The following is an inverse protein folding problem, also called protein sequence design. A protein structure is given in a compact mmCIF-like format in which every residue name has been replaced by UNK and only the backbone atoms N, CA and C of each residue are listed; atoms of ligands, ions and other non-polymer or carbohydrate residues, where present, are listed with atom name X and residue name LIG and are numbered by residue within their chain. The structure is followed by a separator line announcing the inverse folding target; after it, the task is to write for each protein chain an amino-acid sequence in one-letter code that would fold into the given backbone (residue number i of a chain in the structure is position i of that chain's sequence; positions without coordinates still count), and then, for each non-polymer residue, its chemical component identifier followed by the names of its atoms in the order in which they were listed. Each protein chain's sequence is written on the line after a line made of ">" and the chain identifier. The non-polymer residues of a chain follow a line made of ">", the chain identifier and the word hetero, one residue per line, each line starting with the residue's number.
data_IF_660709296463
#
_entry.id   IF_660709296463
#
_cell.length_a   1.000
_cell.length_b   1.000
_cell.length_c   1.000
_cell.angle_alpha   90.00
_cell.angle_beta   90.00
_cell.angle_gamma   90.00
#
_symmetry.space_group_name_H-M   'P 1'
#
loop_
_entity.id
_entity.type
_entity.pdbx_description
1 polymer ?
#
# COMPACT_ATOMS: atom_id res chain seq x y z
N UNK A 1 13.70 -21.23 0.33
CA UNK A 1 12.87 -21.34 1.18
C UNK A 1 12.24 -20.68 2.61
N UNK A 2 11.17 -19.66 1.82
CA UNK A 2 10.62 -19.03 3.25
C UNK A 2 9.79 -19.33 4.05
N UNK A 3 9.79 -20.16 5.07
CA UNK A 3 8.82 -21.15 6.24
C UNK A 3 8.94 -20.24 7.59
N UNK A 4 8.20 -19.22 7.29
CA UNK A 4 7.57 -18.49 8.68
C UNK A 4 6.70 -19.41 9.88
N UNK A 5 6.79 -19.28 11.29
CA UNK A 5 6.43 -19.79 11.85
C UNK A 5 5.20 -18.76 12.76
N UNK A 6 3.76 -19.29 12.59
CA UNK A 6 2.87 -19.03 12.52
C UNK A 6 2.53 -19.52 14.31
N UNK A 7 2.22 -18.91 15.34
CA UNK A 7 1.23 -19.36 16.81
C UNK A 7 0.05 -18.64 16.71
N UNK A 8 -1.02 -19.15 16.55
CA UNK A 8 -2.67 -18.88 16.91
C UNK A 8 -2.43 -18.56 18.41
N UNK A 9 -3.05 -17.60 18.57
CA UNK A 9 -2.80 -17.26 20.16
C UNK A 9 -4.94 -17.40 20.18
N UNK A 10 -5.67 -17.52 21.95
CA UNK A 10 -6.31 -16.76 21.60
C UNK A 10 -6.96 -16.03 21.72
N UNK A 11 -6.03 -14.93 22.16
CA UNK A 11 -6.35 -13.50 21.47
C UNK A 11 -6.66 -12.94 20.09
N UNK A 12 -5.33 -13.70 19.26
CA UNK A 12 -5.19 -13.63 17.87
C UNK A 12 -6.72 -14.32 17.26
N UNK A 13 -7.29 -15.44 17.60
CA UNK A 13 -8.43 -15.97 17.40
C UNK A 13 -9.81 -15.08 17.60
N UNK A 14 -10.08 -14.51 18.67
CA UNK A 14 -10.76 -13.66 19.38
C UNK A 14 -10.89 -12.41 18.71
N UNK A 15 -9.55 -11.59 18.06
CA UNK A 15 -9.61 -10.59 17.64
C UNK A 15 -10.02 -10.78 16.09
N UNK A 16 -9.85 -12.40 15.16
CA UNK A 16 -10.23 -12.44 13.94
C UNK A 16 -11.98 -12.25 14.18
N UNK A 17 -12.04 -13.14 15.03
CA UNK A 17 -13.61 -12.86 15.54
C UNK A 17 -14.81 -11.89 15.35
N UNK A 18 -13.87 -10.38 15.94
CA UNK A 18 -14.55 -9.97 15.81
C UNK A 18 -14.17 -9.13 14.81
N UNK A 19 -13.10 -9.07 13.82
CA UNK A 19 -13.34 -8.36 12.61
C UNK A 19 -14.42 -9.26 11.82
N UNK A 20 -14.55 -10.22 11.69
CA UNK A 20 -15.55 -10.97 10.98
C UNK A 20 -16.70 -10.34 11.27
N UNK A 21 -17.27 -10.58 12.51
CA UNK A 21 -18.29 -10.10 13.69
C UNK A 21 -18.75 -8.54 12.82
N UNK A 22 -17.69 -7.64 12.60
CA UNK A 22 -18.02 -6.49 12.18
C UNK A 22 -18.05 -6.51 10.77
N UNK A 23 -17.24 -6.78 9.92
CA UNK A 23 -17.29 -7.27 8.10
C UNK A 23 -18.47 -7.49 8.00
N UNK A 24 -19.26 -9.09 8.84
CA UNK A 24 -20.42 -8.83 8.19
C UNK A 24 -21.54 -7.70 8.73
N UNK A 25 -22.33 -7.60 9.42
CA UNK A 25 -22.47 -6.00 10.25
C UNK A 25 -22.37 -5.10 8.53
N UNK A 26 -21.47 -5.16 8.66
CA UNK A 26 -20.82 -3.93 6.95
C UNK A 26 -21.51 -4.26 5.74
N UNK A 27 -21.14 -5.57 5.36
CA UNK A 27 -21.21 -6.17 4.29
C UNK A 27 -22.95 -6.43 4.13
N UNK A 28 -23.70 -6.76 5.00
CA UNK A 28 -24.87 -6.53 4.94
C UNK A 28 -25.76 -5.45 5.30
N UNK A 29 -25.24 -4.38 5.83
CA UNK A 29 -25.81 -2.91 6.14
C UNK A 29 -26.53 -2.29 4.83
N UNK A 30 -28.01 -2.01 4.96
CA UNK A 30 -28.85 -1.64 3.96
C UNK A 30 -28.39 0.09 3.87
N UNK A 31 -27.33 0.36 2.71
CA UNK A 31 -26.81 1.48 2.46
C UNK A 31 -27.59 1.80 0.92
N UNK A 32 -27.71 2.82 1.27
CA UNK A 32 -28.30 4.09 0.13
C UNK A 32 -27.21 4.28 -0.85
N UNK A 33 -27.35 4.02 -2.03
CA UNK A 33 -25.85 4.47 -2.64
C UNK A 33 -25.39 5.62 -2.64
N UNK A 34 -26.05 6.32 -2.95
CA UNK A 34 -25.51 8.17 -2.47
C UNK A 34 -24.52 7.95 -1.74
N UNK A 35 -25.04 7.39 -0.34
CA UNK A 35 -23.99 7.37 0.71
C UNK A 35 -22.75 6.49 0.87
N UNK A 36 -23.14 5.30 0.31
CA UNK A 36 -22.00 4.13 -0.13
C UNK A 36 -20.82 5.18 -0.84
N UNK A 37 -21.12 5.97 -2.32
CA UNK A 37 -20.29 6.54 -2.96
C UNK A 37 -19.65 7.75 -2.18
N UNK A 38 -20.54 8.46 -1.81
CA UNK A 38 -19.69 9.50 -0.26
C UNK A 38 -18.48 8.54 0.52
N UNK A 39 -19.24 7.79 1.46
CA UNK A 39 -18.00 7.01 2.40
C UNK A 39 -16.62 6.45 1.60
N UNK A 40 -17.14 6.02 0.34
CA UNK A 40 -16.24 5.20 -0.48
C UNK A 40 -15.27 6.68 -0.78
N UNK A 41 -15.59 8.11 -1.22
CA UNK A 41 -14.56 8.78 -1.43
C UNK A 41 -13.83 9.38 -0.20
N UNK A 42 -14.71 9.45 1.17
CA UNK A 42 -14.00 9.63 2.39
C UNK A 42 -13.25 9.09 2.83
N UNK A 43 -13.05 7.34 2.67
CA UNK A 43 -12.15 6.10 2.72
C UNK A 43 -10.61 6.72 2.00
N UNK A 44 -11.15 6.67 0.69
CA UNK A 44 -10.23 7.05 -0.63
C UNK A 44 -8.99 8.58 0.14
N UNK A 45 -9.81 9.75 0.13
CA UNK A 45 -9.06 10.43 1.02
C UNK A 45 -8.79 10.19 2.07
N UNK A 46 -9.01 9.55 3.33
CA UNK A 46 -7.86 9.27 4.77
C UNK A 46 -6.95 8.14 4.07
N UNK A 47 -7.34 7.09 3.14
CA UNK A 47 -5.94 6.32 2.69
C UNK A 47 -5.45 7.10 2.22
N UNK A 48 -5.46 7.83 1.65
CA UNK A 48 -3.87 8.60 0.52
C UNK A 48 -3.55 9.55 1.54
N UNK A 49 -4.10 10.33 2.22
CA UNK A 49 -3.38 11.16 3.09
C UNK A 49 -2.97 10.43 4.02
N UNK A 50 -3.45 9.77 5.13
CA UNK A 50 -2.85 9.00 6.36
C UNK A 50 -1.48 8.04 5.65
N UNK A 51 -1.50 7.56 4.21
CA UNK A 51 -0.92 6.45 3.73
C UNK A 51 0.50 7.15 3.10
N UNK A 52 0.60 8.49 2.76
CA UNK A 52 1.51 9.81 2.64
C UNK A 52 1.94 10.19 3.90
N UNK A 53 1.01 10.50 4.43
CA UNK A 53 1.57 11.40 5.88
C UNK A 53 2.80 10.53 6.80
N UNK A 54 2.49 9.15 6.98
CA UNK A 54 3.47 8.34 7.57
C UNK A 54 4.75 8.29 7.19
N UNK A 55 5.13 8.42 5.87
CA UNK A 55 5.83 8.40 4.61
C UNK A 55 6.75 9.99 4.79
N UNK A 56 6.08 10.90 5.63
CA UNK A 56 6.40 12.43 5.92
C UNK A 56 5.81 13.03 4.88
N UNK A 57 4.87 13.00 3.67
CA UNK A 57 4.39 14.51 3.44
C UNK A 57 3.36 14.68 4.28
N UNK A 58 3.47 16.32 3.82
CA UNK A 58 3.01 17.69 5.09
C UNK A 58 1.95 17.84 4.70
N UNK A 59 1.32 17.32 3.44
CA UNK A 59 -0.29 17.87 2.97
C UNK A 59 -1.32 17.56 4.41
N UNK A 60 -1.87 18.87 4.15
CA UNK A 60 -3.17 18.25 5.57
C UNK A 60 -4.20 17.39 4.58
N UNK A 61 -5.23 17.01 5.27
CA UNK A 61 -6.53 16.54 4.47
C UNK A 61 -7.21 16.82 3.72
N UNK A 62 -7.01 18.81 3.77
CA UNK A 62 -8.48 19.41 2.59
C UNK A 62 -7.54 19.53 1.98
N UNK A 63 -6.10 19.67 1.51
CA UNK A 63 -5.00 19.70 0.19
C UNK A 63 -5.15 18.82 -0.21
N UNK A 64 -5.19 17.49 0.54
CA UNK A 64 -4.86 16.15 0.05
C UNK A 64 -6.42 15.61 -1.11
N UNK A 65 -7.63 16.21 -0.69
CA UNK A 65 -8.41 16.29 -1.11
C UNK A 65 -8.96 17.08 -2.28
N UNK A 66 -8.46 18.44 -2.04
CA UNK A 66 -8.28 19.15 -3.07
C UNK A 66 -7.42 18.80 -4.42
N UNK A 67 -6.22 17.94 -4.02
CA UNK A 67 -5.46 17.24 -4.92
C UNK A 67 -5.87 16.08 -5.72
N UNK A 68 -6.91 15.31 -4.93
CA UNK A 68 -7.58 14.39 -5.76
C UNK A 68 -8.48 14.66 -6.22
N UNK A 69 -9.79 15.69 -6.34
CA UNK A 69 -10.63 16.46 -7.04
C UNK A 69 -9.92 17.36 -8.01
N UNK A 70 -8.68 17.42 -8.48
CA UNK A 70 -8.11 18.05 -9.47
C UNK A 70 -8.20 19.48 -9.74
N UNK A 71 -7.98 19.94 -8.13
CA UNK A 71 -7.75 21.34 -7.80
C UNK A 71 -5.83 22.29 -7.94
N UNK A 72 -5.83 22.92 -8.28
CA UNK A 72 -4.53 23.67 -7.81
C UNK A 72 -4.55 23.97 -6.43
N UNK A 73 -3.45 23.70 -5.81
CA UNK A 73 -2.91 23.91 -4.42
C UNK A 73 -1.66 24.51 -4.46
N UNK A 74 -1.10 25.26 -2.97
CA UNK A 74 0.19 26.02 -3.23
C UNK A 74 0.40 25.09 -2.26
N UNK A 75 1.29 24.20 -3.05
CA UNK A 75 2.74 22.77 -2.53
C UNK A 75 3.28 22.35 -3.42
N UNK A 76 4.42 21.49 -2.99
CA UNK A 76 5.37 21.20 -3.69
C UNK A 76 5.02 20.12 -4.61
N UNK A 77 5.69 20.51 -6.12
CA UNK A 77 4.87 19.55 -7.12
C UNK A 77 5.45 18.10 -6.61
N UNK A 78 6.32 17.60 -6.09
CA UNK A 78 6.59 16.45 -5.74
C UNK A 78 5.78 15.85 -4.85
N UNK A 79 5.17 16.69 -3.65
CA UNK A 79 4.18 16.54 -2.67
C UNK A 79 3.20 16.13 -2.85
N UNK A 80 2.74 16.97 -4.08
CA UNK A 80 1.40 16.60 -5.00
C UNK A 80 1.54 15.04 -5.72
N UNK A 81 2.20 15.20 -6.59
CA UNK A 81 2.62 13.76 -7.47
C UNK A 81 2.52 12.50 -6.37
N UNK A 82 3.10 12.25 -4.84
CA UNK A 82 2.75 11.81 -4.23
C UNK A 82 1.50 11.21 -3.73
N UNK A 83 0.45 12.41 -3.62
CA UNK A 83 -0.64 11.72 -3.82
C UNK A 83 -1.22 11.57 -4.66
N UNK A 84 -0.71 11.80 -5.83
CA UNK A 84 -1.23 11.17 -7.11
C UNK A 84 -1.03 10.14 -7.62
N UNK A 85 0.24 9.43 -7.49
CA UNK A 85 0.60 8.07 -7.28
C UNK A 85 0.24 7.10 -6.09
N UNK A 86 -0.07 7.61 -5.09
CA UNK A 86 -0.55 6.64 -4.09
C UNK A 86 -2.34 6.45 -4.52
N UNK A 87 -3.05 7.42 -5.33
CA UNK A 87 -4.25 7.33 -5.69
C UNK A 87 -4.08 6.35 -7.20
N UNK A 88 -3.49 6.54 -8.03
CA UNK A 88 -3.03 5.73 -9.19
C UNK A 88 -2.82 4.37 -8.14
N UNK A 89 -1.94 3.84 -7.40
CA UNK A 89 -1.77 2.78 -6.95
C UNK A 89 -3.18 1.91 -6.41
N UNK A 90 -4.37 3.03 -5.49
CA UNK A 90 -5.26 2.55 -5.27
C UNK A 90 -6.01 1.78 -6.48
N UNK A 91 -6.00 2.32 -7.24
CA UNK A 91 -7.00 2.62 -8.75
C UNK A 91 -6.26 1.08 -9.65
N UNK A 92 -5.05 0.95 -9.76
CA UNK A 92 -4.12 -0.37 -9.72
C UNK A 92 -4.74 -1.42 -9.37
N UNK A 93 -4.63 -1.00 -8.16
CA UNK A 93 -4.83 -2.57 -6.73
C UNK A 93 -6.83 -2.91 -7.49
N UNK A 94 -7.74 -1.74 -7.29
CA UNK A 94 -9.05 -2.02 -7.33
C UNK A 94 -9.50 -2.80 -8.65
N UNK A 95 -8.98 -2.62 -9.76
CA UNK A 95 -9.42 -3.13 -11.02
C UNK A 95 -8.48 -4.23 -11.34
N UNK A 96 -6.87 -4.42 -10.24
CA UNK A 96 -6.22 -5.51 -10.18
C UNK A 96 -6.67 -6.83 -10.03
N UNK A 97 -7.41 -6.31 -8.39
CA UNK A 97 -8.16 -7.51 -7.99
C UNK A 97 -9.26 -8.01 -8.50
N UNK A 98 -10.19 -7.30 -9.36
CA UNK A 98 -11.20 -7.67 -9.77
C UNK A 98 -11.06 -8.84 -10.99
N UNK A 99 -10.13 -8.37 -12.31
CA UNK A 99 -9.52 -9.45 -12.98
C UNK A 99 -8.64 -10.23 -12.73
N UNK A 100 -8.32 -10.68 -11.20
CA UNK A 100 -7.13 -11.79 -10.84
C UNK A 100 -8.50 -12.37 -9.82
N UNK A 101 -9.50 -12.68 -9.17
CA UNK A 101 -10.42 -13.01 -8.39
C UNK A 101 -10.96 -13.79 -9.42
N UNK A 102 -11.30 -13.12 -11.02
CA UNK A 102 -12.43 -13.91 -11.97
C UNK A 102 -11.07 -14.86 -12.84
N UNK A 103 -10.07 -15.16 -11.87
CA UNK A 103 -8.99 -15.57 -13.22
C UNK A 103 -8.63 -16.45 -12.06
N UNK A 104 -9.06 -16.95 -10.97
CA UNK A 104 -8.02 -17.27 -9.69
C UNK A 104 -6.31 -16.85 -9.79
N UNK A 105 -6.13 -15.91 -9.88
CA UNK A 105 -4.61 -15.40 -10.19
C UNK A 105 -4.12 -14.97 -8.74
N UNK A 106 -3.31 -15.51 -8.13
CA UNK A 106 -2.53 -15.01 -7.02
C UNK A 106 -1.70 -13.01 -7.38
N UNK A 107 -1.37 -12.68 -6.11
CA UNK A 107 -0.55 -11.38 -6.42
C UNK A 107 1.19 -12.13 -6.67
N UNK A 108 1.42 -11.60 -7.46
CA UNK A 108 3.25 -11.80 -8.22
C UNK A 108 3.85 -10.88 -7.87
N UNK A 109 5.34 -10.97 -8.14
CA UNK A 109 6.26 -10.24 -7.83
C UNK A 109 5.97 -9.33 -9.43
N UNK A 110 5.77 -9.06 -10.08
CA UNK A 110 5.04 -8.55 -11.56
C UNK A 110 4.62 -7.17 -10.81
N UNK A 111 3.25 -7.80 -9.65
CA UNK A 111 2.67 -6.81 -9.50
C UNK A 111 3.32 -5.90 -9.00
N UNK A 112 3.82 -6.52 -7.74
CA UNK A 112 4.87 -5.52 -6.50
C UNK A 112 5.70 -4.61 -7.60
N UNK A 113 6.59 -4.82 -8.18
CA UNK A 113 6.84 -4.13 -9.17
C UNK A 113 5.99 -3.04 -10.08
N UNK A 114 5.04 -3.37 -10.42
CA UNK A 114 4.11 -2.29 -11.19
C UNK A 114 3.30 -1.52 -10.43
N UNK A 115 3.33 -2.06 -8.88
CA UNK A 115 2.61 -0.89 -7.47
C UNK A 115 4.05 -0.17 -7.75
N UNK A 116 5.04 -0.37 -7.19
CA UNK A 116 6.08 0.19 -6.70
C UNK A 116 6.56 1.54 -7.91
N UNK A 117 6.44 0.87 -9.69
CA UNK A 117 6.57 2.07 -10.64
C UNK A 117 5.64 2.88 -10.45
N UNK A 118 4.56 2.61 -9.78
CA UNK A 118 3.42 3.66 -10.23
C UNK A 118 3.23 4.57 -8.88
N UNK A 119 4.15 3.93 -7.41
CA UNK A 119 3.90 4.78 -6.71
C UNK A 119 5.37 5.65 -6.76
N UNK A 120 6.72 5.41 -7.54
CA UNK A 120 7.15 6.16 -7.34
C UNK A 120 7.78 6.95 -8.56
N UNK A 121 6.48 7.01 -9.34
CA UNK A 121 6.10 7.66 -10.92
C UNK A 121 6.76 9.36 -11.04
N UNK A 122 7.61 9.49 -11.71
CA UNK A 122 8.22 10.86 -12.07
C UNK A 122 8.69 11.84 -10.29
N UNK A 123 9.15 10.68 -9.58
CA UNK A 123 10.07 11.17 -8.20
C UNK A 123 11.26 9.95 -8.52
N UNK A 124 11.04 8.83 -8.79
CA UNK A 124 12.55 7.90 -9.05
C UNK A 124 13.01 8.08 -10.96
N UNK A 125 13.96 7.95 -11.00
CA UNK A 125 14.42 7.75 -12.45
C UNK A 125 14.23 6.04 -12.87
N UNK A 126 13.79 6.44 -14.52
CA UNK A 126 13.21 5.13 -15.22
C UNK A 126 14.45 3.89 -14.68
N UNK A 127 15.73 4.10 -14.12
CA UNK A 127 16.42 2.87 -14.10
C UNK A 127 16.17 2.15 -12.86
N UNK A 128 15.58 2.70 -11.91
CA UNK A 128 14.82 2.41 -10.40
C UNK A 128 13.95 2.12 -10.73
N UNK A 129 13.01 2.94 -10.86
CA UNK A 129 11.26 2.38 -11.28
C UNK A 129 10.71 1.54 -11.38
N UNK A 130 10.03 0.39 -10.53
CA UNK A 130 9.65 -0.90 -10.86
C UNK A 130 10.94 -1.91 -11.08
N UNK A 131 11.84 -1.43 -9.69
CA UNK A 131 13.02 -2.80 -10.30
C UNK A 131 13.61 -2.32 -8.65
N UNK A 132 13.78 -4.06 -8.47
CA UNK A 132 14.67 -3.95 -7.19
C UNK A 132 16.00 -3.08 -7.17
N UNK A 133 16.20 -2.70 -5.75
CA UNK A 133 17.65 -1.82 -5.31
C UNK A 133 18.76 -2.86 -5.70
N UNK A 134 19.79 -2.51 -6.07
CA UNK A 134 21.07 -2.33 -6.76
C UNK A 134 22.20 -2.47 -5.32
N UNK A 135 21.71 -1.30 -4.58
CA UNK A 135 22.61 -0.70 -3.26
C UNK A 135 21.90 -1.50 -2.17
N UNK A 136 22.94 -1.52 -1.24
CA UNK A 136 22.74 -1.52 -0.02
C UNK A 136 22.01 0.06 0.69
N UNK A 137 20.92 0.14 1.68
CA UNK A 137 20.02 0.47 2.36
C UNK A 137 20.14 0.59 3.79
N UNK A 138 19.46 1.38 4.51
CA UNK A 138 20.10 1.16 5.84
C UNK A 138 18.17 1.80 6.26
N UNK A 139 17.57 1.63 7.48
CA UNK A 139 16.32 2.45 7.89
C UNK A 139 17.24 2.64 8.88
N UNK A 140 16.90 4.44 9.13
CA UNK A 140 17.21 4.82 10.18
C UNK A 140 16.21 5.29 11.12
N UNK A 141 16.30 5.46 12.36
CA UNK A 141 15.32 6.27 13.11
C UNK A 141 14.98 7.81 12.55
N UNK A 142 14.02 8.04 13.00
CA UNK A 142 13.74 9.66 12.38
C UNK A 142 13.95 10.94 13.27
N UNK A 143 14.15 10.07 14.25
CA UNK A 143 14.27 11.05 16.02
C UNK A 143 15.81 11.34 16.01
N UNK A 144 16.74 9.89 16.27
CA UNK A 144 17.39 10.28 16.46
C UNK A 144 18.69 9.97 15.54
N UNK A 145 18.44 9.85 14.10
CA UNK A 145 19.66 9.32 12.49
C UNK A 145 20.42 8.31 12.95
N UNK A 146 20.09 7.50 14.14
CA UNK A 146 20.92 6.26 13.91
C UNK A 146 20.75 5.17 13.70
N UNK A 147 21.32 4.01 13.21
CA UNK A 147 20.84 3.08 11.99
C UNK A 147 20.03 1.67 13.08
N UNK A 148 19.03 1.86 12.64
CA UNK A 148 17.71 0.78 13.26
C UNK A 148 17.35 -0.35 12.83
N UNK A 149 17.61 -0.62 11.67
CA UNK A 149 17.80 -1.28 10.74
C UNK A 149 18.23 -1.68 9.93
N UNK A 150 19.14 -2.94 9.38
CA UNK A 150 19.89 -2.98 7.97
C UNK A 150 19.50 -3.78 7.16
N UNK A 151 18.58 -3.46 5.92
CA UNK A 151 17.92 -4.57 5.50
C UNK A 151 18.55 -6.07 4.22
N UNK A 152 18.49 -6.61 4.50
CA UNK A 152 19.11 -8.35 3.26
C UNK A 152 20.15 -6.95 2.62
N UNK A 153 21.66 -7.83 2.05
CA UNK A 153 21.89 -7.23 0.76
C UNK A 153 21.12 -6.88 -0.54
N UNK A 154 21.93 -6.17 -1.42
CA UNK A 154 20.70 -5.75 -2.89
C UNK A 154 20.94 -7.06 -3.44
N UNK A 155 21.89 -8.01 -3.50
CA UNK A 155 22.15 -9.02 -4.46
C UNK A 155 21.14 -10.34 -3.88
N UNK A 156 20.79 -10.42 -2.58
CA UNK A 156 19.79 -11.49 -2.14
C UNK A 156 18.06 -11.21 -2.41
N UNK A 157 17.75 -9.49 -2.81
CA UNK A 157 16.60 -9.37 -2.18
C UNK A 157 15.55 -9.96 -3.37
N UNK A 158 15.70 -10.00 -4.67
CA UNK A 158 15.27 -11.11 -5.77
C UNK A 158 14.86 -12.13 -5.24
N UNK A 159 15.85 -13.11 -4.53
CA UNK A 159 15.12 -14.31 -4.51
C UNK A 159 14.59 -14.31 -2.99
N UNK A 160 14.73 -13.50 -2.20
CA UNK A 160 14.05 -13.30 -0.89
C UNK A 160 12.60 -13.05 -1.12
N UNK A 161 12.09 -12.07 -2.31
CA UNK A 161 11.11 -11.47 -2.63
C UNK A 161 10.31 -13.02 -3.51
N UNK A 162 11.39 -13.62 -4.28
CA UNK A 162 10.55 -14.59 -4.80
C UNK A 162 10.02 -15.62 -3.93
N UNK A 163 10.82 -16.21 -2.61
CA UNK A 163 10.52 -17.10 -1.37
C UNK A 163 9.44 -16.35 -0.87
N UNK A 164 9.19 -15.11 -0.80
CA UNK A 164 8.09 -14.70 -0.05
C UNK A 164 6.85 -14.79 -0.68
N UNK A 165 6.76 -14.90 -2.57
CA UNK A 165 5.69 -15.12 -3.15
C UNK A 165 5.16 -16.28 -3.25
N UNK A 166 6.59 -17.40 -3.36
CA UNK A 166 5.73 -18.61 -3.57
C UNK A 166 5.69 -19.57 -2.37
N UNK A 167 5.72 -18.50 -1.13
CA UNK A 167 5.33 -18.97 0.31
C UNK A 167 3.43 -19.43 -0.15
N UNK A 168 3.19 -20.60 0.16
CA UNK A 168 1.27 -20.77 -0.15
C UNK A 168 0.05 -20.42 1.12
N UNK A 169 1.22 -19.49 2.07
CA UNK A 169 -0.12 -19.29 3.26
C UNK A 169 -1.07 -17.59 2.57
N UNK A 170 -0.69 -17.44 1.50
CA UNK A 170 -1.59 -16.32 0.37
C UNK A 170 -2.60 -16.90 0.23
N UNK A 171 -3.14 -17.91 0.35
CA UNK A 171 -4.37 -19.15 0.07
C UNK A 171 -5.91 -18.07 0.39
#
# INVERSE_FOLDING_TARGET
>A
MFSPKFTITNKILADIGRIEAAREIIENAPLVPAYEAKFRQEAIIRTVHHGTHIEGNPLDTGEVKAVLEGKEISAKDRDIQEILNYRNVLKYIDKGQRIKESKSQRISQKDLLAIHKLTVERILGYKQAGKYRKTQVVVKNFKTHQVSFVPPKANVVVSLTGDFFDFDGFV
#
